data_IF_537902973753
#
_entry.id   IF_537902973753
#
_cell.length_a   1.000
_cell.length_b   1.000
_cell.length_c   1.000
_cell.angle_alpha   90.00
_cell.angle_beta   90.00
_cell.angle_gamma   90.00
#
_symmetry.space_group_name_H-M   'P 1'
#
loop_
_entity.id
_entity.type
_entity.pdbx_description
1 polymer ?
#
# COMPACT_ATOMS: atom_id res chain seq x y z
N UNK A 1 19.19 4.55 1.60
CA UNK A 1 18.01 3.79 1.53
C UNK A 1 17.61 4.24 -0.10
N UNK A 2 17.92 4.95 -0.78
CA UNK A 2 16.93 5.41 -2.11
C UNK A 2 17.99 5.18 -2.93
N UNK A 3 19.47 4.76 -2.40
CA UNK A 3 20.70 3.92 -3.93
C UNK A 3 19.89 2.57 -3.66
N UNK A 4 19.64 1.68 -3.29
CA UNK A 4 19.15 0.56 -3.00
C UNK A 4 17.87 0.22 -3.77
N UNK A 5 17.15 1.51 -3.90
CA UNK A 5 15.73 1.22 -4.49
C UNK A 5 16.58 0.64 -6.11
N UNK A 6 18.00 1.51 -6.53
CA UNK A 6 17.96 1.56 -7.73
C UNK A 6 18.20 -0.62 -8.38
N UNK A 7 17.60 -0.56 -9.61
CA UNK A 7 17.30 -1.90 -9.89
C UNK A 7 18.65 -2.96 -9.98
N UNK A 8 19.93 -2.23 -9.57
CA UNK A 8 20.99 -2.98 -9.67
C UNK A 8 21.75 -2.91 -8.35
N UNK A 9 21.00 -2.83 -7.55
CA UNK A 9 21.38 -3.31 -5.80
C UNK A 9 21.32 -4.31 -5.61
N UNK A 10 22.70 -4.99 -4.83
CA UNK A 10 22.70 -5.96 -4.29
C UNK A 10 21.71 -6.45 -3.38
N UNK A 11 21.33 -7.32 -2.70
CA UNK A 11 20.08 -7.53 -1.95
C UNK A 11 20.81 -7.19 -0.54
N UNK A 12 22.33 -8.01 -0.46
CA UNK A 12 23.20 -7.32 1.26
C UNK A 12 22.76 -6.19 0.97
N UNK A 13 23.60 -4.96 -0.01
CA UNK A 13 23.22 -3.48 0.25
C UNK A 13 21.65 -3.16 0.19
N UNK A 14 20.59 -3.95 0.06
CA UNK A 14 19.07 -3.33 0.41
C UNK A 14 19.43 -3.53 1.39
N UNK A 15 19.58 -4.54 2.35
CA UNK A 15 19.23 -5.02 3.84
C UNK A 15 20.25 -4.25 4.71
N UNK A 16 21.35 -3.65 4.06
CA UNK A 16 22.18 -2.67 5.28
C UNK A 16 21.52 -1.78 4.94
N UNK A 17 20.94 -1.22 4.26
CA UNK A 17 20.71 0.50 3.69
C UNK A 17 18.89 0.52 4.66
N UNK A 18 18.38 -1.30 4.88
CA UNK A 18 17.01 -0.99 5.48
C UNK A 18 17.38 -1.01 6.52
N UNK A 19 18.48 -1.15 7.41
CA UNK A 19 18.76 -1.79 8.76
C UNK A 19 19.61 -0.13 9.09
N UNK A 20 20.41 0.58 8.47
CA UNK A 20 20.86 2.13 8.51
C UNK A 20 19.68 3.27 8.92
N UNK A 21 18.43 2.57 7.73
CA UNK A 21 17.58 3.81 7.64
C UNK A 21 16.62 3.20 9.19
N UNK A 22 16.53 1.80 10.08
CA UNK A 22 15.80 1.86 10.80
C UNK A 22 16.60 2.19 12.12
N UNK A 23 18.05 2.28 12.07
CA UNK A 23 18.34 3.00 13.52
C UNK A 23 18.71 4.58 13.07
N UNK A 24 18.47 5.25 11.68
CA UNK A 24 18.45 6.62 11.91
C UNK A 24 16.71 6.99 12.50
N UNK A 25 16.04 6.18 11.89
CA UNK A 25 14.38 6.27 12.02
C UNK A 25 13.85 6.07 13.66
N UNK A 26 15.05 5.22 14.87
CA UNK A 26 15.21 4.88 15.82
C UNK A 26 14.88 6.12 16.68
N UNK A 27 16.61 6.82 15.82
CA UNK A 27 17.69 7.59 16.91
C UNK A 27 16.65 9.54 16.52
N UNK A 28 15.92 9.51 15.36
CA UNK A 28 14.80 10.51 14.91
C UNK A 28 13.83 10.79 16.33
N UNK A 29 13.38 9.23 15.99
CA UNK A 29 12.23 9.14 16.83
C UNK A 29 12.54 9.65 18.32
N UNK A 30 13.45 9.00 19.06
CA UNK A 30 13.93 9.21 20.01
C UNK A 30 14.35 10.56 20.82
N UNK A 31 14.96 11.36 19.62
CA UNK A 31 15.02 12.71 19.69
C UNK A 31 14.03 13.31 19.74
N UNK A 32 12.98 12.94 18.90
CA UNK A 32 11.52 14.11 18.60
C UNK A 32 10.74 13.55 19.44
N UNK A 33 10.74 12.65 19.81
CA UNK A 33 9.27 12.36 20.78
C UNK A 33 8.81 13.38 21.89
N UNK A 34 10.24 13.60 22.46
CA UNK A 34 9.90 14.32 23.96
C UNK A 34 9.52 15.89 23.86
N UNK A 35 10.09 15.77 22.78
CA UNK A 35 9.46 17.45 21.92
C UNK A 35 8.45 17.39 21.56
N UNK A 36 7.21 16.14 20.88
CA UNK A 36 6.55 15.92 20.18
C UNK A 36 5.53 16.11 21.71
N UNK A 37 5.86 15.18 22.52
CA UNK A 37 4.92 15.17 23.76
C UNK A 37 4.62 16.58 24.66
N UNK A 38 5.87 17.18 25.05
CA UNK A 38 5.86 18.43 25.48
C UNK A 38 4.39 19.48 24.27
N UNK A 39 4.94 19.55 23.35
CA UNK A 39 3.89 20.48 22.26
C UNK A 39 2.51 19.46 22.38
N UNK A 40 2.04 18.71 22.76
CA UNK A 40 0.96 17.94 22.68
C UNK A 40 0.47 18.31 24.27
N UNK A 41 1.04 18.53 25.43
CA UNK A 41 0.73 18.62 26.92
C UNK A 41 0.66 20.30 26.53
N UNK A 42 1.13 21.10 26.36
CA UNK A 42 0.93 22.35 25.61
C UNK A 42 0.38 22.98 24.75
N UNK A 43 -0.35 22.00 24.59
CA UNK A 43 -1.08 22.34 22.67
C UNK A 43 -1.91 23.64 23.11
N UNK A 44 -2.72 24.34 23.85
CA UNK A 44 -3.41 25.65 23.74
C UNK A 44 -2.27 26.67 24.30
N UNK A 45 -1.02 26.18 24.42
CA UNK A 45 -0.24 27.62 24.77
C UNK A 45 0.70 27.89 23.09
N UNK A 46 0.92 26.50 22.75
CA UNK A 46 1.58 26.30 20.93
C UNK A 46 0.83 26.92 20.24
N UNK A 47 -0.83 27.00 20.56
CA UNK A 47 -1.70 27.66 19.75
C UNK A 47 -1.45 29.43 19.62
N UNK A 48 -1.22 29.64 20.60
CA UNK A 48 -1.11 30.89 21.13
C UNK A 48 -0.17 31.77 20.08
N UNK A 49 1.26 31.25 18.91
CA UNK A 49 2.03 31.31 18.73
C UNK A 49 2.02 31.35 17.23
N UNK A 50 1.58 32.31 16.32
CA UNK A 50 1.23 32.97 15.20
C UNK A 50 1.92 31.85 14.24
N UNK A 51 3.45 31.53 14.42
CA UNK A 51 3.97 30.69 13.70
C UNK A 51 3.80 29.10 13.44
N UNK A 52 3.21 28.53 14.83
CA UNK A 52 3.37 27.33 15.28
C UNK A 52 1.17 27.12 14.53
N UNK A 53 0.85 27.95 14.89
CA UNK A 53 -0.95 27.45 14.38
C UNK A 53 -0.88 26.64 13.18
N UNK A 54 -0.22 27.15 11.82
CA UNK A 54 -0.29 26.05 11.11
C UNK A 54 -0.37 24.42 11.42
N UNK A 55 0.46 24.53 12.61
CA UNK A 55 0.59 22.84 13.20
C UNK A 55 -0.23 22.43 14.45
N UNK A 56 -1.48 23.43 14.70
CA UNK A 56 -2.35 22.65 15.18
C UNK A 56 -3.14 21.86 15.10
N UNK A 57 -3.69 21.36 13.56
CA UNK A 57 -3.97 20.14 13.82
C UNK A 57 -3.21 19.37 13.74
N UNK A 58 -1.89 19.03 13.61
CA UNK A 58 -0.78 17.64 13.78
C UNK A 58 -0.67 17.83 15.63
N UNK A 59 -0.44 18.87 16.05
CA UNK A 59 -0.33 18.80 17.37
C UNK A 59 -1.40 18.22 17.84
N UNK A 60 -2.85 18.55 17.73
CA UNK A 60 -3.79 17.98 18.25
C UNK A 60 -3.92 16.63 17.73
N UNK A 61 -3.49 15.98 17.29
CA UNK A 61 -3.55 14.58 16.57
C UNK A 61 -2.26 13.86 17.51
N UNK A 62 -1.31 14.25 17.64
CA UNK A 62 -0.20 13.97 18.29
C UNK A 62 -0.81 13.65 20.08
N UNK A 63 -1.39 15.11 19.88
CA UNK A 63 -1.83 14.87 21.55
C UNK A 63 -3.00 13.86 21.35
N UNK A 64 -4.21 13.24 21.08
CA UNK A 64 -5.31 12.69 20.87
C UNK A 64 -4.49 10.90 20.51
N UNK A 65 -3.28 10.65 20.19
CA UNK A 65 -2.21 9.30 19.98
C UNK A 65 -1.80 9.21 21.28
N UNK A 66 -1.52 10.53 22.44
CA UNK A 66 -0.71 10.13 23.05
C UNK A 66 -1.78 10.15 24.19
N UNK A 67 -3.30 10.27 24.57
CA UNK A 67 -3.88 9.86 25.75
C UNK A 67 -3.88 8.26 25.74
N UNK A 68 -3.72 7.72 24.68
CA UNK A 68 -3.66 6.04 24.55
C UNK A 68 -2.39 5.57 24.39
N UNK A 69 -1.38 5.86 24.76
CA UNK A 69 0.29 5.62 24.49
C UNK A 69 0.66 4.30 25.86
N UNK A 70 1.55 3.57 25.50
CA UNK A 70 2.36 2.92 26.06
C UNK A 70 3.21 3.91 27.53
N UNK A 71 3.06 3.56 28.66
CA UNK A 71 4.14 3.71 29.40
C UNK A 71 5.81 3.79 28.72
N UNK A 72 6.34 4.30 29.83
CA UNK A 72 7.51 4.77 28.65
C UNK A 72 8.56 3.21 28.62
N UNK A 73 8.46 2.50 30.17
CA UNK A 73 8.69 1.11 30.07
C UNK A 73 8.16 0.03 29.36
N UNK A 74 7.21 0.59 28.93
CA UNK A 74 6.14 -0.37 27.70
C UNK A 74 6.41 -0.46 26.41
N UNK A 75 7.09 1.17 26.22
CA UNK A 75 7.54 1.68 24.70
C UNK A 75 8.97 1.18 24.63
N UNK A 76 9.71 1.41 25.54
CA UNK A 76 11.31 0.73 25.64
C UNK A 76 11.14 -0.88 25.09
N UNK A 77 10.54 -1.56 25.94
CA UNK A 77 9.90 -2.92 25.93
C UNK A 77 9.27 -3.65 24.51
N UNK A 78 8.66 -2.43 24.10
CA UNK A 78 8.34 -2.76 22.75
C UNK A 78 8.72 -2.18 21.81
N UNK A 79 10.21 -1.29 21.81
CA UNK A 79 11.06 -1.43 20.57
C UNK A 79 12.20 -2.44 20.73
N UNK A 80 12.47 -3.10 22.10
CA UNK A 80 13.12 -3.86 21.69
C UNK A 80 13.05 -5.28 21.70
N UNK A 81 12.40 -5.37 21.79
CA UNK A 81 11.65 -7.12 21.92
C UNK A 81 9.92 -7.40 20.55
N UNK A 82 9.20 -6.37 20.61
CA UNK A 82 8.00 -6.10 20.03
C UNK A 82 8.11 -6.01 18.45
N UNK A 83 9.01 -4.93 18.18
CA UNK A 83 8.98 -4.33 17.10
C UNK A 83 10.08 -4.93 16.02
N UNK A 84 11.35 -5.71 16.74
CA UNK A 84 11.95 -6.70 15.99
C UNK A 84 10.86 -7.99 15.13
N UNK A 85 10.33 -8.60 16.32
CA UNK A 85 9.31 -9.68 16.16
C UNK A 85 8.44 -9.46 14.56
N UNK A 86 7.82 -8.28 14.56
CA UNK A 86 7.27 -7.64 13.30
C UNK A 86 7.89 -7.41 12.19
N UNK A 87 8.83 -6.64 12.15
CA UNK A 87 10.36 -6.76 11.38
C UNK A 87 10.32 -8.17 10.83
N UNK A 88 10.98 -9.16 11.39
CA UNK A 88 11.30 -10.63 11.20
C UNK A 88 10.21 -11.24 10.20
N UNK A 89 8.87 -10.95 10.88
CA UNK A 89 7.43 -12.01 10.18
C UNK A 89 7.58 -10.81 8.36
N UNK A 90 7.83 -9.80 8.64
CA UNK A 90 7.18 -8.79 7.44
C UNK A 90 8.44 -9.20 6.45
N UNK A 91 10.08 -9.01 6.93
CA UNK A 91 10.93 -10.26 6.03
C UNK A 91 10.41 -11.81 5.17
N UNK A 92 9.98 -12.82 6.43
CA UNK A 92 9.69 -13.65 6.14
C UNK A 92 8.58 -14.06 4.76
N UNK A 93 7.24 -13.11 4.98
CA UNK A 93 6.78 -12.40 3.84
C UNK A 93 7.23 -12.38 2.79
N UNK A 94 8.21 -11.07 2.47
CA UNK A 94 8.96 -10.67 1.75
C UNK A 94 10.11 -12.39 0.81
N UNK A 95 10.65 -12.66 1.57
CA UNK A 95 11.32 -14.25 1.70
C UNK A 95 10.48 -14.94 0.87
N UNK A 96 9.63 -15.56 1.54
CA UNK A 96 8.36 -16.37 0.65
C UNK A 96 8.11 -15.73 -0.67
N UNK A 97 8.02 -14.28 -0.98
CA UNK A 97 7.71 -14.14 -2.05
C UNK A 97 8.60 -14.21 -3.04
N UNK A 98 10.52 -14.02 -2.48
CA UNK A 98 11.43 -13.21 -3.29
C UNK A 98 11.35 -14.98 -4.31
N UNK A 99 11.59 -14.21 -5.75
CA UNK A 99 12.10 -14.87 -7.17
C UNK A 99 10.57 -15.92 -7.30
N UNK A 100 9.54 -15.56 -6.91
CA UNK A 100 8.04 -16.56 -7.42
C UNK A 100 8.21 -16.48 -8.91
N UNK A 101 7.99 -17.04 -10.05
CA UNK A 101 8.14 -17.41 -11.67
C UNK A 101 6.55 -18.10 -11.62
N UNK A 102 5.53 -17.49 -12.01
CA UNK A 102 4.55 -18.95 -12.47
C UNK A 102 4.49 -19.02 -13.70
N UNK A 103 4.44 -20.27 -14.16
CA UNK A 103 3.88 -20.28 -15.67
C UNK A 103 2.73 -20.66 -16.27
N UNK A 104 2.09 -20.06 -16.91
CA UNK A 104 0.89 -20.11 -17.42
C UNK A 104 0.45 -19.78 -19.08
N UNK A 105 -0.45 -20.46 -19.64
CA UNK A 105 -0.78 -20.86 -20.58
C UNK A 105 -1.60 -19.01 -20.57
N UNK A 106 -1.51 -18.15 -22.14
CA UNK A 106 -2.75 -17.88 -22.22
C UNK A 106 -3.67 -18.65 -23.67
N UNK A 107 -4.59 -17.98 -24.23
CA UNK A 107 -5.53 -18.50 -24.82
C UNK A 107 -4.89 -18.69 -26.37
N UNK A 108 -4.27 -19.09 -26.17
CA UNK A 108 -3.45 -19.36 -27.52
C UNK A 108 -2.68 -20.59 -27.14
N UNK A 109 -2.48 -20.89 -26.09
CA UNK A 109 -1.47 -22.12 -25.61
C UNK A 109 0.16 -21.79 -25.44
N UNK A 110 0.33 -20.46 -25.52
CA UNK A 110 1.49 -19.92 -25.39
C UNK A 110 1.87 -19.71 -23.97
N UNK A 111 3.21 -20.17 -23.35
CA UNK A 111 3.45 -20.13 -22.11
C UNK A 111 4.00 -18.25 -22.10
N UNK A 112 3.72 -18.12 -20.86
CA UNK A 112 3.80 -16.68 -20.09
C UNK A 112 4.21 -16.84 -18.79
N UNK A 113 5.50 -15.79 -18.64
CA UNK A 113 5.95 -16.20 -17.58
C UNK A 113 5.43 -14.91 -16.62
N UNK A 114 4.98 -14.80 -15.24
CA UNK A 114 4.38 -14.14 -14.27
C UNK A 114 5.30 -13.95 -13.24
N UNK A 115 5.49 -12.95 -12.91
CA UNK A 115 6.04 -12.53 -11.56
C UNK A 115 5.16 -11.52 -10.72
N UNK A 116 5.56 -11.42 -9.36
CA UNK A 116 4.34 -10.79 -8.27
C UNK A 116 4.05 -9.23 -8.69
N UNK A 117 5.10 -8.51 -9.42
CA UNK A 117 4.91 -7.05 -10.20
C UNK A 117 3.85 -7.06 -11.40
N UNK A 118 4.44 -7.95 -12.21
CA UNK A 118 3.09 -8.36 -13.24
C UNK A 118 1.77 -9.20 -12.90
N UNK A 119 1.53 -9.37 -12.01
CA UNK A 119 0.38 -10.25 -11.83
C UNK A 119 -0.65 -9.67 -11.48
N UNK A 120 -0.63 -8.18 -11.13
CA UNK A 120 -1.49 -7.41 -10.82
C UNK A 120 -1.75 -6.51 -11.62
N UNK A 121 -1.01 -6.30 -12.97
CA UNK A 121 -1.42 -5.68 -14.20
C UNK A 121 -2.44 -6.80 -14.57
N UNK A 122 -1.97 -8.12 -15.21
CA UNK A 122 -2.49 -9.16 -15.66
C UNK A 122 -3.50 -9.29 -15.06
N UNK A 123 -4.25 -9.23 -14.27
CA UNK A 123 -5.39 -9.30 -12.88
C UNK A 123 -6.26 -8.40 -13.53
N UNK A 124 -5.37 -6.80 -13.62
CA UNK A 124 -6.44 -5.58 -13.55
C UNK A 124 -7.09 -5.57 -15.02
N UNK A 125 -6.01 -5.91 -16.08
CA UNK A 125 -6.37 -5.05 -17.40
C UNK A 125 -6.18 -6.14 -18.57
N UNK A 126 -5.46 -7.45 -18.20
CA UNK A 126 -5.14 -7.56 -19.39
C UNK A 126 -6.70 -8.47 -20.20
N UNK A 127 -6.49 -8.52 -21.59
CA UNK A 127 -7.88 -8.68 -22.49
C UNK A 127 -7.87 -10.30 -22.45
N UNK A 128 -6.95 -10.55 -22.68
CA UNK A 128 -7.01 -12.35 -22.62
C UNK A 128 -7.38 -13.07 -21.13
N UNK A 129 -8.71 -13.63 -21.45
CA UNK A 129 -9.64 -13.96 -20.11
C UNK A 129 -8.80 -15.07 -19.31
N UNK A 130 -8.11 -16.26 -20.85
CA UNK A 130 -7.66 -17.38 -20.39
C UNK A 130 -6.93 -16.97 -19.39
N UNK A 131 -5.71 -16.12 -19.96
CA UNK A 131 -4.70 -16.01 -18.79
C UNK A 131 -4.87 -15.28 -17.66
N UNK A 132 -5.99 -14.84 -17.55
CA UNK A 132 -6.31 -14.20 -16.34
C UNK A 132 -6.79 -14.92 -15.30
N UNK A 133 -7.29 -15.78 -15.99
CA UNK A 133 -8.19 -16.93 -15.41
C UNK A 133 -6.67 -17.90 -14.87
N UNK A 134 -6.08 -18.35 -15.08
CA UNK A 134 -4.74 -19.20 -15.24
C UNK A 134 -3.82 -18.85 -13.97
N UNK A 135 -3.65 -17.06 -14.44
CA UNK A 135 -3.39 -16.07 -13.43
C UNK A 135 -3.47 -16.21 -11.89
N UNK A 136 -4.84 -15.73 -12.55
CA UNK A 136 -5.64 -16.42 -10.96
C UNK A 136 -5.51 -17.78 -10.00
N UNK A 137 -5.75 -18.97 -10.82
CA UNK A 137 -5.35 -20.19 -10.38
C UNK A 137 -3.95 -20.42 -9.74
N UNK A 138 -3.30 -20.33 -10.75
CA UNK A 138 -1.70 -20.60 -10.14
C UNK A 138 -1.10 -19.63 -8.77
N UNK A 139 -2.00 -18.22 -8.73
CA UNK A 139 -1.42 -17.50 -7.54
C UNK A 139 -2.38 -18.52 -6.60
N UNK A 140 -3.61 -18.77 -6.48
CA UNK A 140 -4.41 -19.46 -5.15
C UNK A 140 -3.77 -20.58 -5.15
N UNK A 141 -3.15 -21.81 -5.87
CA UNK A 141 -2.56 -22.67 -5.52
C UNK A 141 -1.04 -22.76 -4.88
N UNK A 142 -0.28 -21.67 -4.73
CA UNK A 142 0.93 -21.30 -4.79
C UNK A 142 0.69 -20.96 -3.22
N UNK A 143 -0.49 -20.26 -3.16
CA UNK A 143 -0.46 -19.57 -1.24
C UNK A 143 -1.12 -20.60 -0.90
N UNK A 144 -2.25 -21.54 -1.35
CA UNK A 144 -2.70 -22.35 -0.51
C UNK A 144 -1.38 -23.39 0.10
N UNK A 145 -0.40 -23.88 -0.49
CA UNK A 145 0.40 -24.71 -0.44
C UNK A 145 1.73 -23.78 0.84
N UNK A 146 1.12 -22.48 0.72
CA UNK A 146 2.21 -21.57 2.07
C UNK A 146 1.20 -21.35 3.29
N UNK A 147 -0.07 -21.78 3.42
CA UNK A 147 -0.89 -21.27 4.30
C UNK A 147 -0.73 -21.24 5.52
N UNK A 148 0.06 -21.98 6.09
CA UNK A 148 0.57 -22.08 7.48
C UNK A 148 1.76 -21.21 7.32
N UNK A 149 1.86 -20.96 6.78
CA UNK A 149 3.28 -20.01 7.09
C UNK A 149 2.84 -18.89 7.35
N UNK A 150 1.97 -18.19 6.19
CA UNK A 150 1.18 -16.98 6.44
C UNK A 150 0.79 -16.49 7.36
N UNK A 151 -0.42 -17.65 7.99
CA UNK A 151 -1.12 -18.09 8.94
C UNK A 151 -0.34 -17.63 10.33
N UNK A 152 0.55 -18.25 10.35
CA UNK A 152 1.78 -18.28 11.31
C UNK A 152 2.42 -16.74 11.55
N UNK A 153 2.52 -16.48 10.25
CA UNK A 153 3.44 -14.62 10.28
C UNK A 153 2.32 -13.77 10.61
N UNK A 154 1.11 -13.84 10.24
CA UNK A 154 0.32 -12.73 10.01
C UNK A 154 -0.55 -12.85 11.74
N UNK A 155 -0.46 -14.49 12.61
CA UNK A 155 -0.84 -14.43 13.97
C UNK A 155 -0.31 -13.74 14.71
N UNK A 156 1.09 -14.47 14.32
CA UNK A 156 2.71 -13.86 15.26
C UNK A 156 2.35 -11.98 15.62
N UNK A 157 2.24 -11.32 14.34
CA UNK A 157 1.71 -9.93 14.13
C UNK A 157 0.70 -9.35 14.79
N UNK A 158 -0.80 -10.30 14.58
CA UNK A 158 -1.68 -9.82 15.31
C UNK A 158 -1.53 -10.28 16.58
N UNK A 159 -0.98 -11.15 17.48
CA UNK A 159 -1.03 -11.30 18.87
C UNK A 159 0.35 -10.32 19.56
N UNK A 160 1.26 -10.10 18.84
CA UNK A 160 1.94 -8.85 19.32
C UNK A 160 1.32 -7.48 19.29
N UNK A 161 0.39 -7.13 17.97
CA UNK A 161 -0.05 -5.80 18.72
C UNK A 161 -1.36 -5.94 19.35
N UNK A 162 -1.77 -7.05 19.91
CA UNK A 162 -2.77 -7.36 20.81
C UNK A 162 -2.14 -7.02 22.41
N UNK A 163 -1.00 -7.24 22.45
CA UNK A 163 -0.10 -7.26 23.46
C UNK A 163 -0.22 -5.32 23.21
N UNK A 164 0.44 -4.59 22.03
CA UNK A 164 0.79 -3.57 22.67
C UNK A 164 -0.68 -2.72 22.54
N UNK A 165 -2.05 -3.20 22.09
CA UNK A 165 -3.12 -2.34 22.66
C UNK A 165 -4.06 -2.31 23.61
N UNK A 166 -3.44 -3.37 23.98
CA UNK A 166 -3.85 -3.86 25.76
C UNK A 166 -3.06 -2.85 26.32
N UNK A 167 -2.23 -2.57 26.05
CA UNK A 167 -0.67 -1.89 27.11
C UNK A 167 -1.31 -0.29 27.02
N UNK A 168 -1.43 -0.05 25.30
CA UNK A 168 -1.78 0.97 25.67
C UNK A 168 -2.94 1.66 25.94
N UNK A 169 -4.22 0.74 26.31
CA UNK A 169 -5.42 1.14 26.90
C UNK A 169 -6.16 1.78 25.87
N UNK A 170 -5.85 0.85 24.18
CA UNK A 170 -6.67 1.62 22.77
C UNK A 170 -7.17 0.49 22.28
N UNK A 171 -8.02 0.41 21.27
CA UNK A 171 -8.36 -0.64 20.55
C UNK A 171 -7.83 -0.30 18.96
N UNK A 172 -7.82 -1.34 17.93
CA UNK A 172 -7.64 -1.18 16.49
C UNK A 172 -8.03 -0.36 15.58
N UNK A 173 -8.76 0.66 16.06
CA UNK A 173 -9.97 1.54 15.48
C UNK A 173 -9.63 2.93 15.47
N UNK A 174 -9.32 2.81 16.52
CA UNK A 174 -8.84 4.45 17.29
C UNK A 174 -7.53 4.40 16.68
N UNK A 175 -6.57 3.64 17.12
CA UNK A 175 -5.07 3.61 16.32
C UNK A 175 -5.08 4.01 14.66
N UNK A 176 -6.34 3.31 14.23
CA UNK A 176 -6.35 3.27 12.67
C UNK A 176 -7.00 4.69 12.14
N UNK A 177 -7.92 5.46 13.05
CA UNK A 177 -8.56 6.29 12.96
C UNK A 177 -7.93 7.61 13.08
N UNK A 178 -6.78 7.39 14.26
CA UNK A 178 -5.40 8.81 15.05
C UNK A 178 -4.45 8.49 13.34
N UNK A 179 -4.28 7.86 12.87
CA UNK A 179 -3.17 7.62 11.89
C UNK A 179 -3.87 8.38 10.61
N UNK A 180 -5.01 7.67 10.06
CA UNK A 180 -6.06 8.30 9.08
C UNK A 180 -6.35 10.04 9.53
N UNK A 181 -6.00 10.76 10.53
CA UNK A 181 -6.26 12.13 10.97
C UNK A 181 -8.26 11.92 10.70
N UNK A 182 -8.94 10.97 10.58
CA UNK A 182 -10.14 10.62 10.94
C UNK A 182 -10.80 9.99 12.16
N UNK A 183 -12.18 11.19 11.97
CA UNK A 183 -12.92 11.30 13.52
C UNK A 183 -13.86 10.03 13.46
N UNK A 184 -14.43 9.49 14.24
CA UNK A 184 -15.47 8.41 14.59
C UNK A 184 -16.68 8.80 14.09
N UNK A 185 -17.00 9.98 13.63
CA UNK A 185 -18.33 10.43 12.86
C UNK A 185 -18.10 10.15 11.62
N UNK A 186 -16.99 10.63 11.30
CA UNK A 186 -16.44 10.90 9.73
C UNK A 186 -16.95 8.85 9.46
N UNK A 187 -15.73 8.21 10.22
CA UNK A 187 -16.09 7.21 10.08
C UNK A 187 -17.21 6.08 9.52
N UNK A 188 -17.99 6.41 10.46
CA UNK A 188 -19.29 5.88 10.61
C UNK A 188 -20.35 6.44 9.30
N UNK A 189 -20.07 7.67 9.15
CA UNK A 189 -20.73 8.57 7.82
C UNK A 189 -20.41 7.77 7.06
N UNK A 190 -19.38 7.57 6.88
CA UNK A 190 -18.44 6.38 5.68
C UNK A 190 -19.24 4.89 5.51
N UNK A 191 -19.33 4.84 6.51
CA UNK A 191 -19.67 3.41 6.63
C UNK A 191 -21.40 2.99 5.88
N UNK A 192 -22.26 4.18 6.48
CA UNK A 192 -23.30 4.72 6.47
C UNK A 192 -23.23 4.51 4.93
N UNK A 193 -22.39 5.74 4.23
CA UNK A 193 -22.43 5.94 2.50
C UNK A 193 -22.06 4.60 1.81
N UNK A 194 -21.39 3.91 1.71
CA UNK A 194 -20.96 2.78 1.94
C UNK A 194 -22.16 1.71 1.65
N UNK A 195 -22.71 1.68 2.99
CA UNK A 195 -24.33 0.70 2.88
C UNK A 195 -24.70 1.16 2.14
N UNK A 196 -25.67 2.87 1.74
CA UNK A 196 -27.07 2.79 1.30
C UNK A 196 -26.05 2.95 -0.43
N UNK A 197 -24.81 2.98 -0.75
CA UNK A 197 -24.41 2.89 -2.62
C UNK A 197 -24.06 0.75 -2.20
N UNK A 198 -24.20 0.23 -1.76
CA UNK A 198 -24.47 -1.61 -2.13
C UNK A 198 -25.21 -1.71 -2.78
N UNK A 199 -26.57 -1.45 -2.86
CA UNK A 199 -27.48 -1.61 -4.09
C UNK A 199 -27.04 -1.47 -5.59
N UNK A 200 -26.47 -0.05 -5.53
CA UNK A 200 -26.10 0.65 -6.54
C UNK A 200 -24.75 -0.03 -7.02
N UNK A 201 -23.63 -0.61 -6.53
CA UNK A 201 -22.78 -1.20 -6.45
C UNK A 201 -22.62 -2.17 -7.23
N UNK A 202 -23.71 -3.21 -6.30
CA UNK A 202 -24.03 -4.72 -6.64
C UNK A 202 -24.78 -4.56 -8.53
N UNK A 203 -25.37 -3.64 -8.65
CA UNK A 203 -26.10 -3.20 -10.08
C UNK A 203 -24.80 -3.00 -10.79
N UNK A 204 -23.85 -2.38 -10.54
CA UNK A 204 -22.87 -1.96 -11.42
C UNK A 204 -21.68 -3.07 -12.27
N UNK A 205 -21.50 -4.02 -10.83
CA UNK A 205 -20.68 -5.59 -11.79
C UNK A 205 -21.71 -6.15 -12.00
N UNK A 206 -23.46 -6.26 -12.07
CA UNK A 206 -23.53 -7.19 -12.89
C UNK A 206 -23.78 -6.36 -14.41
N UNK A 207 -24.41 -5.47 -14.36
CA UNK A 207 -23.26 -4.63 -15.71
C UNK A 207 -22.58 -5.00 -16.73
N UNK A 208 -21.32 -4.85 -15.44
CA UNK A 208 -19.91 -4.91 -15.71
C UNK A 208 -20.14 -6.47 -16.03
N UNK A 209 -20.65 -7.64 -15.58
CA UNK A 209 -20.51 -9.22 -15.71
C UNK A 209 -21.34 -9.07 -17.16
N UNK A 210 -22.41 -8.35 -17.84
CA UNK A 210 -23.01 -8.88 -18.83
C UNK A 210 -22.24 -7.81 -19.79
N UNK A 211 -21.55 -7.07 -19.59
CA UNK A 211 -20.52 -6.19 -20.69
C UNK A 211 -19.91 -6.92 -21.41
N UNK A 212 -19.06 -8.07 -20.01
CA UNK A 212 -17.83 -8.73 -20.92
C UNK A 212 -18.28 -10.27 -21.37
N UNK A 213 -19.98 -10.62 -21.52
CA UNK A 213 -20.54 -11.65 -21.63
C UNK A 213 -20.73 -12.70 -20.95
N UNK A 214 -20.88 -12.44 -19.84
CA UNK A 214 -20.57 -13.26 -18.37
C UNK A 214 -22.45 -13.18 -18.11
N UNK A 215 -23.10 -13.52 -18.73
CA UNK A 215 -25.00 -13.17 -18.71
C UNK A 215 -24.93 -14.25 -17.36
N UNK A 216 -25.63 -13.54 -16.42
CA UNK A 216 -26.22 -14.45 -15.19
C UNK A 216 -25.31 -15.71 -14.52
N UNK A 217 -24.27 -14.81 -14.35
CA UNK A 217 -22.80 -15.58 -13.52
C UNK A 217 -22.12 -14.79 -12.47
N UNK A 218 -21.86 -15.09 -11.87
CA UNK A 218 -21.25 -14.85 -10.41
C UNK A 218 -20.11 -14.66 -11.26
N UNK A 219 -19.80 -12.76 -11.16
CA UNK A 219 -18.26 -12.08 -11.69
C UNK A 219 -16.82 -12.60 -10.89
N UNK A 220 -16.44 -13.27 -11.61
CA UNK A 220 -15.11 -13.63 -10.91
C UNK A 220 -13.77 -12.61 -10.58
N UNK A 221 -13.20 -12.68 -9.73
CA UNK A 221 -12.59 -11.85 -8.86
C UNK A 221 -11.01 -11.36 -10.15
N UNK A 222 -10.55 -12.29 -11.07
CA UNK A 222 -9.59 -11.83 -11.94
C UNK A 222 -10.53 -10.98 -13.32
N UNK A 223 -12.09 -10.80 -13.31
CA UNK A 223 -12.58 -10.06 -14.30
C UNK A 223 -13.22 -9.17 -13.60
N UNK A 224 -13.27 -8.86 -12.57
CA UNK A 224 -13.51 -7.75 -11.98
C UNK A 224 -13.12 -6.58 -12.19
N UNK A 225 -12.15 -6.30 -13.14
CA UNK A 225 -11.37 -5.17 -13.86
C UNK A 225 -10.98 -5.44 -15.42
N UNK A 226 -11.66 -6.97 -16.00
CA UNK A 226 -11.23 -7.20 -16.76
C UNK A 226 -11.52 -6.02 -17.85
N UNK A 227 -10.45 -5.33 -19.12
CA UNK A 227 -11.48 -4.53 -19.76
C UNK A 227 -12.68 -4.77 -20.62
N UNK A 228 -13.71 -4.10 -20.70
CA UNK A 228 -14.38 -4.04 -21.72
C UNK A 228 -14.39 -4.23 -22.74
N UNK A 229 -15.57 -4.81 -23.73
CA UNK A 229 -15.83 -4.71 -25.03
C UNK A 229 -15.95 -3.47 -26.14
N UNK A 230 -16.02 -2.49 -25.24
CA UNK A 230 -15.77 -0.67 -25.92
C UNK A 230 -14.03 -0.43 -26.06
N UNK A 231 -13.46 -0.89 -24.77
CA UNK A 231 -11.97 -0.84 -24.86
C UNK A 231 -11.08 -1.60 -26.10
N UNK A 232 -11.97 -2.71 -26.15
CA UNK A 232 -11.19 -3.67 -27.23
C UNK A 232 -11.58 -2.92 -28.85
N UNK A 233 -12.41 -2.78 -28.77
CA UNK A 233 -12.68 -1.61 -30.13
C UNK A 233 -12.05 -0.61 -30.27
N UNK A 234 -11.57 0.32 -29.35
CA UNK A 234 -10.43 1.10 -29.13
C UNK A 234 -9.30 0.77 -29.51
N UNK A 235 -9.09 -0.61 -29.03
CA UNK A 235 -7.82 -1.22 -29.42
C UNK A 235 -7.55 -1.54 -31.45
N UNK A 236 -8.76 -2.16 -31.89
CA UNK A 236 -9.12 -2.51 -32.96
C UNK A 236 -9.11 -0.92 -33.79
N UNK A 237 -9.44 0.38 -33.25
CA UNK A 237 -9.76 1.06 -33.99
C UNK A 237 -8.12 2.04 -33.88
N UNK A 238 -7.02 1.34 -33.92
CA UNK A 238 -5.85 1.87 -33.44
C UNK A 238 -5.20 2.50 -32.59
N UNK A 239 -5.83 3.00 -31.19
CA UNK A 239 -5.27 3.18 -30.58
C UNK A 239 -4.04 2.45 -29.97
N UNK A 240 -2.97 2.87 -29.92
CA UNK A 240 -1.86 2.30 -29.72
C UNK A 240 -1.58 2.54 -28.27
N UNK A 241 -0.67 1.89 -27.51
CA UNK A 241 -0.68 2.39 -25.77
C UNK A 241 0.40 3.48 -25.91
N UNK A 242 0.87 4.29 -25.15
CA UNK A 242 1.65 5.28 -24.72
C UNK A 242 3.14 4.89 -24.51
N UNK A 243 4.14 4.68 -25.40
CA UNK A 243 5.98 4.42 -25.73
C UNK A 243 5.88 4.98 -23.68
N UNK A 244 7.22 4.20 -23.27
CA UNK A 244 7.43 5.21 -21.91
C UNK A 244 7.81 6.17 -22.13
N UNK A 245 8.69 6.09 -23.23
CA UNK A 245 9.89 7.85 -23.30
C UNK A 245 8.76 8.73 -23.48
N UNK A 246 7.33 8.37 -24.28
CA UNK A 246 6.16 9.47 -24.34
C UNK A 246 5.62 9.63 -23.28
N UNK A 247 5.13 8.95 -22.29
CA UNK A 247 4.51 8.99 -21.47
C UNK A 247 4.88 9.48 -19.71
N UNK A 248 6.69 9.58 -20.33
CA UNK A 248 7.76 10.11 -19.61
C UNK A 248 7.53 11.72 -20.11
N UNK A 249 7.44 12.28 -21.55
CA UNK A 249 7.35 13.61 -22.06
C UNK A 249 5.87 13.97 -21.17
N UNK A 250 4.82 13.44 -21.33
CA UNK A 250 3.58 13.98 -21.31
C UNK A 250 3.67 14.34 -19.63
N UNK A 251 4.52 13.23 -18.75
CA UNK A 251 3.60 13.52 -17.44
C UNK A 251 5.18 15.11 -17.01
N UNK A 252 5.66 15.17 -17.54
CA UNK A 252 7.20 16.00 -17.73
C UNK A 252 6.42 17.30 -18.28
N UNK A 253 6.17 17.12 -19.40
CA UNK A 253 5.07 18.71 -19.76
C UNK A 253 3.80 18.97 -18.82
N UNK A 254 2.86 17.74 -18.29
CA UNK A 254 1.92 18.38 -17.49
C UNK A 254 2.27 18.82 -16.07
N UNK A 255 3.39 18.29 -15.45
CA UNK A 255 3.79 19.09 -14.16
C UNK A 255 4.60 20.41 -14.42
N UNK A 256 5.56 20.17 -15.32
CA UNK A 256 6.40 21.61 -15.82
C UNK A 256 5.02 23.05 -15.80
N UNK A 257 3.70 22.79 -16.51
CA UNK A 257 2.97 23.73 -16.70
C UNK A 257 2.24 24.62 -15.13
N UNK A 258 2.34 23.22 -14.00
CA UNK A 258 2.40 23.34 -12.59
C UNK A 258 3.20 23.89 -12.10
N UNK A 259 4.32 23.88 -12.15
CA UNK A 259 5.76 24.64 -11.84
C UNK A 259 6.65 23.67 -12.47
N UNK A 260 8.15 24.25 -13.04
CA UNK A 260 8.82 24.11 -13.50
C UNK A 260 9.85 23.42 -12.96
N UNK A 261 10.06 23.19 -11.73
CA UNK A 261 10.90 22.71 -11.07
C UNK A 261 10.33 21.18 -10.86
N UNK A 262 8.79 20.90 -11.16
CA UNK A 262 8.79 19.68 -10.64
C UNK A 262 8.98 19.00 -12.16
N UNK A 263 8.63 19.45 -13.40
CA UNK A 263 9.21 18.80 -14.60
C UNK A 263 11.20 18.52 -14.56
N UNK A 264 11.92 19.14 -13.51
CA UNK A 264 13.55 19.06 -14.11
C UNK A 264 13.22 17.93 -12.46
N UNK A 265 12.74 18.04 -12.00
CA UNK A 265 12.62 16.87 -10.58
C UNK A 265 12.26 15.33 -11.54
N UNK A 266 11.30 15.08 -12.22
CA UNK A 266 10.62 14.00 -12.74
C UNK A 266 12.25 14.00 -13.70
N UNK A 267 12.59 14.54 -15.12
CA UNK A 267 14.06 14.08 -15.64
C UNK A 267 15.35 13.77 -14.52
N UNK A 268 15.10 14.22 -13.39
CA UNK A 268 16.45 13.76 -12.55
C UNK A 268 15.86 12.34 -12.09
N UNK A 269 14.14 12.05 -11.63
CA UNK A 269 14.08 10.29 -11.59
C UNK A 269 14.90 9.99 -13.16
N UNK A 270 14.36 9.88 -14.12
CA UNK A 270 14.74 9.07 -15.33
C UNK A 270 16.46 8.80 -15.17
N UNK A 271 16.89 10.22 -15.07
CA UNK A 271 18.57 9.96 -15.16
C UNK A 271 19.23 9.20 -14.10
N UNK A 272 19.07 9.36 -13.51
CA UNK A 272 19.26 8.15 -11.75
C UNK A 272 18.22 7.24 -11.94
N UNK A 273 17.44 6.84 -12.23
CA UNK A 273 16.76 5.26 -12.86
C UNK A 273 16.19 5.14 -11.43
N UNK A 274 15.34 5.92 -11.07
CA UNK A 274 14.29 5.61 -10.24
C UNK A 274 13.00 5.37 -10.50
N UNK A 275 12.85 5.76 -11.98
CA UNK A 275 11.13 5.39 -12.68
C UNK A 275 12.01 4.83 -14.34
#
# INVERSE_FOLDING_TARGET
>A
YLKCLNAKASTESSVAAENELALITSDFTELTTPVWHWAAEHADEVARYEVLARWSPLINRERQSWVNTLSQQDRQNWLEAGRPVMLSMMRLQKNLQKGIRWKVHNAKGEEVQITPSTMVSILKGHPDEVLRQNTAQSINQYYDGLGDAYATALNTVHSNRNVYLSRANTDELAVSLTQNAMSREAFEAMLMAIDRALPWLRKTVTLRSCAIGRKNQVMPYWDLLAPAPAHQSLKEAGVKGIPYAEGIAMVKRALSKVNPEMGEFIQMMVDKGWI
#
